data_IF_683518245051
#
_entry.id   IF_683518245051
#
_cell.length_a   1.000
_cell.length_b   1.000
_cell.length_c   1.000
_cell.angle_alpha   90.00
_cell.angle_beta   90.00
_cell.angle_gamma   90.00
#
_symmetry.space_group_name_H-M   'P 1'
#
loop_
_entity.id
_entity.type
_entity.pdbx_description
1 polymer ?
#
# COMPACT_ATOMS: atom_id res chain seq x y z
N UNK A 1 4.18 -2.93 -36.60
CA UNK A 1 3.85 -2.64 -34.86
C UNK A 1 4.73 -1.86 -34.08
N UNK A 2 4.65 -0.60 -34.27
CA UNK A 2 5.66 0.29 -33.44
C UNK A 2 5.44 -0.21 -31.74
N UNK A 3 7.10 -0.30 -31.87
CA UNK A 3 7.46 -1.00 -30.09
C UNK A 3 7.49 0.13 -29.21
N UNK A 4 6.77 -0.48 -28.49
CA UNK A 4 5.92 0.02 -27.01
C UNK A 4 7.62 0.65 -26.20
N UNK A 5 7.71 2.17 -26.38
CA UNK A 5 8.76 2.53 -24.98
C UNK A 5 8.46 2.32 -23.75
N UNK A 6 9.14 2.30 -23.11
CA UNK A 6 9.92 2.80 -21.51
C UNK A 6 8.57 4.04 -20.97
N UNK A 7 9.11 4.96 -21.77
CA UNK A 7 8.39 6.28 -21.87
C UNK A 7 7.12 6.56 -22.17
N UNK A 8 6.59 5.45 -22.91
CA UNK A 8 5.14 5.48 -23.04
C UNK A 8 4.13 4.68 -21.75
N UNK A 9 4.76 3.60 -21.27
CA UNK A 9 4.64 2.85 -20.85
C UNK A 9 4.81 3.83 -18.84
N UNK A 10 5.66 4.16 -18.74
CA UNK A 10 5.69 4.94 -17.50
C UNK A 10 4.41 6.51 -17.74
N UNK A 11 4.41 7.17 -18.84
CA UNK A 11 3.69 8.52 -19.14
C UNK A 11 2.04 7.45 -19.19
N UNK A 12 1.55 6.44 -19.36
CA UNK A 12 0.14 5.89 -19.28
C UNK A 12 0.16 5.20 -17.82
N UNK A 13 0.97 4.86 -17.08
CA UNK A 13 0.79 4.52 -15.35
C UNK A 13 0.43 5.47 -14.83
N UNK A 14 1.35 7.03 -14.78
CA UNK A 14 1.24 8.69 -14.38
C UNK A 14 -0.25 8.89 -14.68
N UNK A 15 -0.83 8.82 -15.71
CA UNK A 15 -1.78 8.92 -16.34
C UNK A 15 -3.01 8.20 -15.11
N UNK A 16 -2.56 7.37 -15.64
CA UNK A 16 -4.00 5.93 -14.27
C UNK A 16 -3.78 6.30 -13.14
N UNK A 17 -2.62 7.18 -12.97
CA UNK A 17 -2.25 6.71 -11.28
C UNK A 17 -3.00 8.59 -10.67
N UNK A 18 -3.05 9.60 -11.70
CA UNK A 18 -3.62 10.58 -11.79
C UNK A 18 -5.13 10.45 -11.41
N UNK A 19 -5.48 9.81 -12.49
CA UNK A 19 -7.11 9.47 -12.90
C UNK A 19 -7.77 9.05 -11.52
N UNK A 20 -6.56 7.54 -10.93
CA UNK A 20 -7.53 6.51 -9.60
C UNK A 20 -7.13 8.15 -8.52
N UNK A 21 -6.41 8.85 -8.19
CA UNK A 21 -5.59 9.96 -7.16
C UNK A 21 -7.57 10.70 -7.56
N UNK A 22 -7.84 11.41 -8.59
CA UNK A 22 -8.87 12.18 -8.75
C UNK A 22 -9.88 11.36 -8.15
N UNK A 23 -9.97 10.09 -8.43
CA UNK A 23 -11.51 9.57 -7.87
C UNK A 23 -11.14 9.11 -6.60
N UNK A 24 -10.28 8.68 -5.87
CA UNK A 24 -9.93 8.33 -4.47
C UNK A 24 -10.08 9.88 -3.68
N UNK A 25 -9.58 10.79 -4.42
CA UNK A 25 -9.99 12.40 -3.80
C UNK A 25 -11.56 12.46 -3.36
N UNK A 26 -12.32 11.82 -4.62
CA UNK A 26 -13.77 12.24 -4.78
C UNK A 26 -14.46 11.42 -4.21
N UNK A 27 -14.02 10.05 -3.99
CA UNK A 27 -15.06 8.98 -3.08
C UNK A 27 -14.40 8.37 -1.71
N UNK A 28 -13.08 8.90 -1.20
CA UNK A 28 -12.43 8.06 0.12
C UNK A 28 -12.29 9.42 0.94
N UNK A 29 -12.37 10.39 0.43
CA UNK A 29 -11.23 11.63 1.07
C UNK A 29 -12.31 12.41 1.92
N UNK A 30 -13.48 12.56 1.40
CA UNK A 30 -14.51 13.18 2.50
C UNK A 30 -15.49 11.91 3.46
N UNK A 31 -15.05 10.97 3.68
CA UNK A 31 -15.72 9.38 3.46
C UNK A 31 -15.48 8.73 4.73
N UNK A 32 -15.94 7.11 5.38
CA UNK A 32 -15.44 6.85 6.32
C UNK A 32 -14.00 6.30 6.50
N UNK A 33 -13.67 6.48 5.67
CA UNK A 33 -12.33 5.99 5.59
C UNK A 33 -11.07 6.78 6.18
N UNK A 34 -11.47 8.31 6.09
CA UNK A 34 -10.37 8.93 6.82
C UNK A 34 -11.37 9.52 7.87
N UNK A 35 -12.75 9.26 8.49
CA UNK A 35 -12.86 9.10 9.71
C UNK A 35 -12.66 8.22 10.70
N UNK A 36 -12.31 6.87 10.07
CA UNK A 36 -11.51 5.57 10.55
C UNK A 36 -10.30 5.76 10.86
N UNK A 37 -9.44 6.77 10.07
CA UNK A 37 -7.84 6.75 10.44
C UNK A 37 -7.87 7.39 11.87
N UNK A 38 -8.78 8.81 12.03
CA UNK A 38 -8.87 9.48 12.90
C UNK A 38 -9.49 8.86 14.20
N UNK A 39 -10.31 8.29 13.85
CA UNK A 39 -10.92 7.27 15.37
C UNK A 39 -9.67 6.23 15.42
N UNK A 40 -8.91 5.73 15.16
CA UNK A 40 -7.72 5.03 15.29
C UNK A 40 -6.80 5.51 16.09
N UNK A 41 -6.55 7.21 15.53
CA UNK A 41 -5.32 8.04 16.14
C UNK A 41 -4.44 7.74 15.28
N UNK A 42 -4.07 7.66 14.01
CA UNK A 42 -3.55 7.64 13.36
C UNK A 42 -3.77 8.56 12.24
N UNK A 43 -1.88 8.96 11.43
CA UNK A 43 -2.24 10.12 10.96
C UNK A 43 -2.32 9.36 8.95
N UNK A 44 -2.78 9.97 8.12
CA UNK A 44 -2.43 9.60 7.00
C UNK A 44 -1.37 8.90 6.58
N UNK A 45 -0.44 9.74 6.76
CA UNK A 45 0.87 9.06 6.36
C UNK A 45 1.06 7.43 7.33
N UNK A 46 0.60 7.88 8.61
CA UNK A 46 0.86 6.43 9.34
C UNK A 46 -0.03 5.14 8.79
N UNK A 47 -1.16 5.57 8.02
CA UNK A 47 -2.09 4.47 8.13
C UNK A 47 -1.51 4.08 6.44
N UNK A 48 -0.98 4.83 5.39
CA UNK A 48 0.20 4.64 4.38
C UNK A 48 0.80 3.50 4.80
N UNK A 49 1.18 3.94 5.76
CA UNK A 49 2.84 3.03 6.06
C UNK A 49 2.11 1.56 6.13
N UNK A 50 1.05 1.18 7.24
CA UNK A 50 0.26 0.38 7.75
C UNK A 50 0.14 -0.29 6.56
N UNK A 51 -0.61 -0.08 5.68
CA UNK A 51 -1.38 -0.63 3.95
C UNK A 51 0.38 -0.91 3.37
N UNK A 52 0.98 -0.25 3.71
CA UNK A 52 1.94 -0.32 2.69
C UNK A 52 3.39 -2.02 3.52
N UNK A 53 2.91 -1.62 4.59
CA UNK A 53 3.52 -3.03 5.56
C UNK A 53 2.45 -4.58 5.14
N UNK A 54 1.48 -4.12 5.11
CA UNK A 54 0.78 -5.37 5.00
C UNK A 54 0.44 -6.11 3.55
N UNK A 55 0.81 -5.31 2.58
CA UNK A 55 1.01 -5.15 1.38
C UNK A 55 2.61 -6.18 0.86
N UNK A 56 3.47 -5.60 1.69
CA UNK A 56 4.77 -6.29 1.06
C UNK A 56 5.29 -6.45 2.55
N UNK A 57 5.40 -8.10 2.73
CA UNK A 57 5.35 -8.23 4.36
C UNK A 57 6.87 -9.27 4.08
N UNK A 58 7.56 -8.96 2.81
CA UNK A 58 8.95 -9.41 2.91
C UNK A 58 9.55 -7.96 3.02
N UNK A 59 9.13 -6.91 2.62
CA UNK A 59 9.81 -6.22 3.50
C UNK A 59 10.04 -5.81 4.64
N UNK A 60 10.72 -6.96 5.81
CA UNK A 60 10.94 -6.28 7.01
C UNK A 60 11.19 -5.62 7.96
N UNK A 61 12.53 -4.98 7.25
CA UNK A 61 13.63 -4.69 7.97
C UNK A 61 13.70 -2.96 7.48
N UNK A 62 14.11 -2.33 8.67
CA UNK A 62 14.24 -0.42 8.00
C UNK A 62 14.63 -0.46 7.44
N UNK A 63 15.78 -1.31 6.96
CA UNK A 63 16.85 -0.95 5.80
C UNK A 63 16.21 -1.32 4.51
N UNK A 64 15.58 -2.32 4.19
CA UNK A 64 14.92 -2.67 3.26
C UNK A 64 13.70 -1.51 2.99
N UNK A 65 12.96 -1.12 3.73
CA UNK A 65 12.10 0.01 3.83
C UNK A 65 12.57 1.06 3.39
N UNK A 66 13.35 1.93 3.80
CA UNK A 66 14.30 2.84 3.82
C UNK A 66 14.35 2.77 1.78
N UNK A 67 15.08 1.98 1.88
CA UNK A 67 15.40 1.67 0.89
C UNK A 67 14.41 1.70 -0.51
N UNK A 68 13.34 1.24 -0.38
CA UNK A 68 12.25 1.12 -1.15
C UNK A 68 11.82 2.19 -1.11
N UNK A 69 10.80 2.98 -0.13
CA UNK A 69 10.48 4.28 0.02
C UNK A 69 11.32 5.62 -0.14
N UNK A 70 12.65 5.72 -0.31
CA UNK A 70 13.72 6.45 -0.55
C UNK A 70 13.24 7.15 0.74
N UNK A 71 13.27 6.69 1.53
CA UNK A 71 13.50 7.74 2.54
C UNK A 71 14.37 7.65 3.57
N UNK A 72 14.72 8.28 4.90
CA UNK A 72 15.84 8.27 5.54
C UNK A 72 15.36 7.11 6.67
N UNK A 73 16.39 6.88 7.14
CA UNK A 73 15.95 5.16 8.29
C UNK A 73 15.61 6.08 9.67
N UNK A 74 16.23 7.26 9.63
CA UNK A 74 15.76 8.05 11.17
C UNK A 74 14.35 8.30 10.72
N UNK A 75 13.34 8.65 9.85
CA UNK A 75 12.22 9.30 9.59
C UNK A 75 11.51 7.99 9.81
N UNK A 76 12.01 6.82 8.49
CA UNK A 76 11.07 5.47 9.28
C UNK A 76 11.20 5.18 10.39
N UNK A 77 12.23 4.96 11.12
CA UNK A 77 12.33 4.60 12.65
C UNK A 77 11.73 5.69 13.76
N UNK A 78 11.31 6.78 13.24
CA UNK A 78 10.13 7.46 14.21
C UNK A 78 8.68 7.34 13.77
N UNK A 79 8.50 7.09 12.71
CA UNK A 79 7.21 6.51 12.21
C UNK A 79 6.79 5.21 12.39
N UNK A 80 7.76 4.16 12.24
CA UNK A 80 7.54 2.96 13.06
C UNK A 80 7.79 2.88 14.61
N UNK A 81 8.06 3.85 15.02
CA UNK A 81 8.04 4.01 16.94
C UNK A 81 6.67 4.46 16.92
N UNK A 82 5.89 5.09 16.35
CA UNK A 82 4.73 5.82 16.85
C UNK A 82 3.95 4.47 16.59
N UNK A 83 3.63 3.94 15.51
CA UNK A 83 2.73 2.95 15.14
C UNK A 83 3.26 1.70 16.29
N UNK A 84 4.22 1.71 17.03
CA UNK A 84 4.75 0.56 17.70
C UNK A 84 3.74 1.07 19.10
N UNK A 85 4.02 2.12 19.32
CA UNK A 85 3.37 2.68 20.76
C UNK A 85 1.74 2.65 20.22
N UNK A 86 1.41 2.87 18.62
CA UNK A 86 -0.08 2.78 18.87
C UNK A 86 -0.56 1.38 19.06
N UNK A 87 0.40 0.38 18.73
CA UNK A 87 0.04 -1.28 19.35
C UNK A 87 -0.30 -1.74 17.56
N UNK A 88 0.05 -1.12 16.26
CA UNK A 88 -0.39 -1.70 14.84
C UNK A 88 1.22 -2.36 14.88
N UNK A 89 1.92 -1.90 14.62
CA UNK A 89 3.35 -2.40 14.74
C UNK A 89 4.08 -3.21 15.52
N UNK A 90 5.70 -4.13 15.40
CA UNK A 90 6.45 -4.82 16.58
C UNK A 90 7.58 -4.81 16.01
N UNK A 91 8.41 -3.89 16.49
CA UNK A 91 9.83 -4.81 16.43
C UNK A 91 10.13 -6.48 16.74
N UNK A 92 11.26 -6.65 15.95
CA UNK A 92 11.27 -8.55 16.45
C UNK A 92 13.11 -8.18 16.35
N UNK A 93 13.72 -9.10 17.19
CA UNK A 93 14.79 -9.46 17.00
C UNK A 93 15.32 -9.93 15.76
N UNK A 94 16.58 -9.59 15.74
CA UNK A 94 16.76 -10.65 14.72
C UNK A 94 16.77 -12.35 14.47
N UNK A 95 16.56 -12.81 13.68
CA UNK A 95 16.47 -14.17 13.60
C UNK A 95 17.95 -14.74 13.72
N UNK A 96 17.58 -16.11 14.14
CA UNK A 96 19.18 -16.88 14.72
C UNK A 96 20.08 -17.19 13.29
N UNK A 97 21.23 -16.52 13.46
CA UNK A 97 22.00 -16.57 12.22
C UNK A 97 21.94 -15.25 11.09
N UNK A 98 21.25 -14.75 11.62
CA UNK A 98 21.20 -12.92 11.17
C UNK A 98 22.43 -12.14 11.75
N UNK A 99 22.53 -11.05 10.57
CA UNK A 99 23.61 -9.88 11.54
C UNK A 99 22.68 -9.53 12.75
N UNK A 100 22.88 -9.33 14.13
CA UNK A 100 22.26 -9.07 15.24
C UNK A 100 21.67 -7.49 15.21
N UNK A 101 22.53 -7.04 14.05
CA UNK A 101 22.06 -5.11 14.11
C UNK A 101 20.69 -5.15 12.96
N UNK A 102 20.17 -6.11 12.45
CA UNK A 102 18.84 -5.98 11.67
C UNK A 102 17.75 -5.90 12.84
N UNK A 103 16.75 -4.91 12.97
CA UNK A 103 15.73 -4.88 13.39
C UNK A 103 14.57 -5.09 11.84
N UNK A 104 13.74 -5.91 12.55
CA UNK A 104 12.56 -6.75 12.04
C UNK A 104 11.11 -5.88 11.90
N UNK A 105 10.95 -5.71 11.25
CA UNK A 105 9.24 -4.95 11.21
C UNK A 105 8.24 -5.91 11.09
N UNK A 106 7.15 -6.37 11.84
CA UNK A 106 5.65 -6.79 11.50
C UNK A 106 4.82 -6.00 11.69
N UNK A 107 3.46 -6.52 11.39
CA UNK A 107 2.24 -5.71 11.99
C UNK A 107 1.73 -6.43 13.41
N UNK A 108 0.98 -6.04 13.92
CA UNK A 108 -0.21 -6.70 14.89
C UNK A 108 -1.31 -7.17 14.37
N UNK A 109 -1.84 -8.16 14.76
CA UNK A 109 -3.40 -8.54 14.46
C UNK A 109 -3.56 -7.28 14.62
N UNK A 110 -4.05 -6.30 15.53
CA UNK A 110 -4.21 -4.86 15.97
C UNK A 110 -4.36 -3.75 14.16
N UNK A 111 -2.77 -4.19 14.27
CA UNK A 111 -2.33 -3.55 12.85
C UNK A 111 -2.84 -4.34 10.96
N UNK A 112 -3.26 -5.18 11.19
CA UNK A 112 -3.72 -5.71 10.38
C UNK A 112 -5.17 -5.59 10.09
N UNK A 113 -5.82 -5.94 10.92
CA UNK A 113 -7.50 -5.64 11.35
C UNK A 113 -7.42 -4.19 10.89
N UNK A 114 -6.56 -3.03 11.46
CA UNK A 114 -6.77 -2.13 10.72
C UNK A 114 -6.59 -1.23 9.36
N UNK A 115 -6.02 -1.98 8.90
CA UNK A 115 -5.57 -2.13 7.13
C UNK A 115 -6.73 -2.42 6.31
N UNK A 116 -7.34 -4.11 7.10
CA UNK A 116 -8.34 -4.84 6.95
C UNK A 116 -9.86 -3.85 6.21
N UNK A 117 -9.93 -3.19 7.72
CA UNK A 117 -11.16 -2.64 7.55
C UNK A 117 -11.03 -1.11 7.32
N UNK A 118 -9.97 -0.31 6.52
CA UNK A 118 -9.53 0.72 5.99
C UNK A 118 -9.99 0.38 4.52
N UNK A 119 -9.31 -0.92 4.00
CA UNK A 119 -9.24 -1.51 2.89
C UNK A 119 -10.98 -1.81 1.88
N UNK A 120 -11.34 -2.55 3.46
CA UNK A 120 -12.94 -2.70 2.88
C UNK A 120 -14.00 -1.57 2.98
N UNK A 121 -13.85 0.07 3.62
CA UNK A 121 -14.21 0.84 3.77
C UNK A 121 -14.46 1.87 2.14
N UNK A 122 -13.36 1.61 2.10
CA UNK A 122 -12.17 2.08 0.54
C UNK A 122 -12.75 1.35 -0.52
N UNK A 123 -13.26 -0.49 -0.45
CA UNK A 123 -13.62 -0.76 -1.60
C UNK A 123 -14.85 -0.94 -1.62
N UNK A 124 -16.18 -0.46 -0.21
CA UNK A 124 -17.11 -0.17 -0.72
C UNK A 124 -17.91 0.64 -0.94
N UNK A 125 -17.18 2.29 -0.53
CA UNK A 125 -17.13 3.51 -1.59
C UNK A 125 -16.99 3.27 -2.39
N UNK A 126 -16.04 2.86 -3.18
CA UNK A 126 -15.39 2.64 -4.70
C UNK A 126 -16.43 1.78 -5.27
N UNK A 127 -16.45 0.92 -5.16
CA UNK A 127 -17.78 -0.21 -5.39
C UNK A 127 -18.95 0.47 -6.47
N UNK A 128 -19.31 1.74 -5.77
CA UNK A 128 -20.76 2.35 -6.44
C UNK A 128 -20.57 3.19 -7.74
N UNK A 129 -19.18 2.86 -7.93
CA UNK A 129 -18.57 3.57 -9.72
C UNK A 129 -18.54 1.97 -10.22
N UNK A 130 -18.46 1.29 -9.82
CA UNK A 130 -17.87 0.12 -10.68
C UNK A 130 -19.54 -0.84 -10.76
N UNK A 131 -20.02 -0.74 -9.70
CA UNK A 131 -21.79 -1.12 -10.06
C UNK A 131 -22.85 -0.34 -10.79
N UNK A 132 -22.06 1.10 -11.31
CA UNK A 132 -23.02 1.41 -12.28
C UNK A 132 -22.94 0.93 -13.38
N UNK A 133 -21.55 0.02 -14.21
CA UNK A 133 -21.31 -0.23 -15.22
C UNK A 133 -21.72 -1.73 -15.47
N UNK A 134 -21.92 -1.81 -16.90
CA UNK A 134 -22.43 -3.38 -16.87
C UNK A 134 -21.17 -4.38 -16.56
N UNK A 135 -21.90 -5.39 -16.85
CA UNK A 135 -21.26 -6.87 -16.49
C UNK A 135 -19.93 -6.96 -16.80
N UNK A 136 -20.03 -6.78 -18.54
CA UNK A 136 -18.73 -7.20 -18.99
C UNK A 136 -17.97 -6.35 -18.82
N UNK A 137 -18.43 -4.65 -19.25
CA UNK A 137 -16.77 -3.93 -18.66
C UNK A 137 -16.35 -3.89 -17.16
N UNK A 138 -17.35 -4.46 -16.47
CA UNK A 138 -16.89 -4.62 -14.74
C UNK A 138 -15.76 -5.83 -15.33
N UNK A 139 -15.88 -6.86 -15.75
CA UNK A 139 -15.27 -8.12 -16.01
C UNK A 139 -14.06 -7.49 -16.75
N UNK A 140 -14.11 -6.88 -17.30
CA UNK A 140 -12.87 -6.50 -18.52
C UNK A 140 -11.63 -5.44 -17.32
N UNK A 141 -12.28 -4.58 -16.63
CA UNK A 141 -11.38 -4.01 -15.68
C UNK A 141 -10.57 -4.74 -15.09
N UNK A 142 -11.25 -5.91 -13.90
CA UNK A 142 -11.17 -6.86 -13.15
C UNK A 142 -9.92 -7.58 -13.80
N UNK A 143 -10.86 -7.97 -15.06
CA UNK A 143 -9.20 -8.86 -15.78
C UNK A 143 -7.61 -8.34 -16.35
N UNK A 144 -7.72 -6.87 -16.58
CA UNK A 144 -7.09 -6.00 -17.24
C UNK A 144 -5.79 -5.72 -15.39
N UNK A 145 -7.03 -5.49 -14.64
CA UNK A 145 -5.96 -5.06 -13.31
C UNK A 145 -5.28 -6.29 -12.89
N UNK A 146 -5.40 -7.37 -12.86
CA UNK A 146 -5.15 -8.69 -12.44
C UNK A 146 -4.14 -9.16 -12.94
N UNK A 147 -4.08 -9.13 -14.70
CA UNK A 147 -2.86 -9.30 -15.66
C UNK A 147 -1.65 -8.61 -15.53
N UNK A 148 -2.38 -6.88 -14.92
CA UNK A 148 -1.27 -5.69 -14.67
C UNK A 148 -0.19 -6.29 -13.16
N UNK A 149 -1.18 -6.80 -12.00
CA UNK A 149 -0.44 -7.06 -10.95
C UNK A 149 0.37 -8.15 -10.92
N UNK A 150 0.22 -9.09 -11.76
CA UNK A 150 0.93 -10.47 -11.97
C UNK A 150 2.16 -10.01 -12.72
N UNK A 151 1.97 -9.07 -13.92
CA UNK A 151 3.26 -8.57 -14.23
C UNK A 151 4.02 -7.78 -13.22
N UNK A 152 3.93 -7.14 -12.67
CA UNK A 152 4.38 -6.62 -11.39
C UNK A 152 4.81 -7.39 -10.31
N UNK A 153 4.35 -8.25 -10.11
CA UNK A 153 4.92 -9.42 -9.16
C UNK A 153 5.86 -10.59 -9.74
N UNK A 154 5.67 -10.68 -11.07
CA UNK A 154 6.13 -11.87 -11.67
C UNK A 154 7.58 -11.37 -12.02
N UNK A 155 8.03 -10.33 -12.22
CA UNK A 155 8.92 -9.57 -12.85
C UNK A 155 10.15 -8.97 -12.54
N UNK A 156 11.23 -8.91 -12.43
CA UNK A 156 12.21 -8.06 -13.56
C UNK A 156 12.46 -6.51 -12.57
N UNK A 157 12.15 -6.77 -11.82
CA UNK A 157 12.64 -5.38 -10.76
C UNK A 157 13.57 -5.39 -10.01
N UNK A 158 14.02 -6.82 -9.93
CA UNK A 158 15.69 -6.97 -9.40
C UNK A 158 16.64 -7.18 -9.84
N UNK A 159 16.81 -5.89 -10.38
CA UNK A 159 18.71 -5.93 -10.73
C UNK A 159 18.97 -4.47 -10.20
#
# INVERSE_FOLDING_TARGET
MEAVTGKAIVTSMMRLATEMSSWNKAYATEGKVAKRIEELGLTPHQAQMLGFLYSNPELDTVSALSARLHVSKGSLSLMLSKLEVGGFAQKKAAKDGDDGRKIYISLTAKGESAVQEMVELLAETAAVVFDCMDAHRRMQIYTKVQELLELFNTGGWKE
#
